data_IF_792213333906
#
_entry.id   IF_792213333906
#
_cell.length_a   1.000
_cell.length_b   1.000
_cell.length_c   1.000
_cell.angle_alpha   90.00
_cell.angle_beta   90.00
_cell.angle_gamma   90.00
#
_symmetry.space_group_name_H-M   'P 1'
#
loop_
_entity.id
_entity.type
_entity.pdbx_description
1 polymer ?
#
# COMPACT_ATOMS: atom_id res chain seq x y z
N UNK A 1 18.93 20.97 29.55
CA UNK A 1 17.29 20.76 28.64
C UNK A 1 17.46 19.45 28.11
N UNK A 2 17.34 18.24 27.87
CA UNK A 2 17.24 17.14 27.52
C UNK A 2 15.83 17.23 26.32
N UNK A 3 16.72 16.31 25.16
CA UNK A 3 15.23 16.25 24.09
C UNK A 3 14.61 15.24 24.48
N UNK A 4 13.07 15.15 24.34
CA UNK A 4 12.26 14.21 24.74
C UNK A 4 11.89 13.18 23.26
N UNK A 5 12.33 12.31 23.11
CA UNK A 5 11.82 11.75 21.33
C UNK A 5 10.47 11.07 21.83
N UNK A 6 9.30 11.72 20.91
CA UNK A 6 7.92 11.57 20.95
C UNK A 6 8.09 9.61 20.03
N UNK A 7 8.44 8.97 20.21
CA UNK A 7 7.95 7.80 19.61
C UNK A 7 6.75 7.26 19.00
N UNK A 8 6.42 7.91 17.82
CA UNK A 8 4.89 7.71 17.59
C UNK A 8 5.14 5.57 16.91
N UNK A 9 4.01 5.34 18.18
CA UNK A 9 3.82 3.74 18.24
C UNK A 9 2.68 3.33 17.00
N UNK A 10 2.80 3.34 15.42
CA UNK A 10 1.92 2.63 15.01
C UNK A 10 1.36 1.71 15.92
N UNK A 11 -0.24 1.82 16.19
CA UNK A 11 -1.09 0.74 16.72
C UNK A 11 -1.21 -0.09 15.37
N UNK A 12 -1.01 -1.23 15.79
CA UNK A 12 -1.15 -2.65 14.37
C UNK A 12 -2.33 -3.23 14.95
N UNK A 13 -3.34 -3.62 13.50
CA UNK A 13 -4.23 -3.96 13.91
C UNK A 13 -4.94 -5.48 14.23
N UNK A 14 -3.72 -6.37 14.16
CA UNK A 14 -4.13 -7.64 15.20
C UNK A 14 -3.58 -8.17 16.25
N UNK A 15 -2.79 -6.74 16.67
CA UNK A 15 -2.33 -7.22 18.34
C UNK A 15 -2.38 -7.99 19.16
N UNK A 16 -1.95 -8.87 19.68
CA UNK A 16 -2.66 -9.77 20.53
C UNK A 16 -2.45 -8.92 22.10
N UNK A 17 -3.01 -8.75 22.59
CA UNK A 17 -2.76 -8.72 24.18
C UNK A 17 -2.38 -9.55 24.63
N UNK A 18 -1.32 -9.89 25.16
CA UNK A 18 -0.90 -10.78 26.16
C UNK A 18 -1.17 -10.40 27.56
N UNK A 19 -2.43 -11.08 28.08
CA UNK A 19 -2.18 -11.41 29.54
C UNK A 19 -1.91 -11.79 30.09
N UNK A 20 -0.72 -11.32 30.75
CA UNK A 20 0.36 -11.82 31.47
C UNK A 20 -0.22 -11.51 32.96
N UNK A 21 -0.97 -12.71 34.43
CA UNK A 21 -0.62 -12.28 35.67
C UNK A 21 -1.28 -14.11 35.88
N UNK A 22 -0.32 -14.49 36.39
CA UNK A 22 -0.46 -15.95 37.60
C UNK A 22 -1.43 -16.23 38.68
N UNK A 23 -1.55 -17.69 38.64
CA UNK A 23 -1.85 -18.00 39.38
C UNK A 23 -0.92 -19.58 39.69
N UNK A 24 -0.57 -20.04 40.24
CA UNK A 24 0.32 -21.13 41.47
C UNK A 24 -0.10 -22.37 41.15
N UNK A 25 0.58 -23.48 40.59
CA UNK A 25 0.42 -25.14 41.04
C UNK A 25 -0.72 -26.00 40.87
N UNK A 26 -0.71 -26.84 40.89
CA UNK A 26 -0.54 -27.95 41.18
C UNK A 26 -1.06 -29.42 40.48
N UNK A 27 -0.04 -30.49 40.18
CA UNK A 27 0.12 -32.32 39.50
C UNK A 27 -0.80 -32.39 39.51
N UNK A 28 -1.80 -32.89 38.21
CA UNK A 28 -2.32 -34.28 37.98
C UNK A 28 -2.87 -34.24 36.81
N UNK A 29 -2.14 -35.57 36.27
CA UNK A 29 -3.44 -36.39 35.21
C UNK A 29 -3.58 -35.46 33.74
N UNK A 30 -2.75 -35.88 32.05
CA UNK A 30 -3.10 -35.50 31.10
C UNK A 30 -4.45 -35.44 30.53
N UNK A 31 -4.99 -35.08 30.89
CA UNK A 31 -6.37 -35.76 29.50
C UNK A 31 -6.07 -34.60 28.57
N UNK A 32 -5.85 -35.32 26.96
CA UNK A 32 -5.39 -34.60 25.98
C UNK A 32 -6.84 -33.65 25.58
N UNK A 33 -6.81 -32.30 25.75
CA UNK A 33 -7.78 -31.62 25.59
C UNK A 33 -8.62 -31.82 24.29
N UNK A 34 -9.85 -32.29 24.36
CA UNK A 34 -10.82 -32.04 23.28
C UNK A 34 -11.21 -30.84 22.99
N UNK A 35 -10.94 -30.21 22.09
CA UNK A 35 -11.33 -28.51 21.65
C UNK A 35 -12.77 -28.51 21.86
N UNK A 36 -13.12 -28.14 23.03
CA UNK A 36 -14.65 -26.95 22.79
C UNK A 36 -15.46 -26.68 21.80
N UNK A 37 -16.73 -27.34 21.72
CA UNK A 37 -17.87 -26.61 20.43
C UNK A 37 -17.59 -25.44 20.58
N UNK A 38 -16.88 -24.55 21.30
CA UNK A 38 -17.11 -22.90 21.63
C UNK A 38 -15.92 -22.52 21.05
N UNK A 39 -14.40 -23.49 21.26
CA UNK A 39 -13.26 -23.12 20.38
C UNK A 39 -13.13 -23.42 19.21
N UNK A 40 -13.88 -24.40 18.61
CA UNK A 40 -13.91 -24.74 17.55
C UNK A 40 -14.92 -23.65 16.41
N UNK A 41 -15.91 -22.92 16.96
CA UNK A 41 -16.58 -22.02 16.85
C UNK A 41 -15.82 -20.61 16.49
N UNK A 42 -15.36 -20.36 17.53
CA UNK A 42 -14.27 -18.85 17.73
C UNK A 42 -13.31 -19.72 16.54
N UNK A 43 -12.53 -20.37 16.28
CA UNK A 43 -11.97 -20.21 15.23
C UNK A 43 -12.24 -20.16 13.36
N UNK A 44 -13.22 -20.61 13.81
CA UNK A 44 -14.37 -20.43 12.10
C UNK A 44 -14.94 -19.29 12.11
N UNK A 45 -15.29 -18.50 13.18
CA UNK A 45 -15.27 -17.09 12.82
C UNK A 45 -14.74 -16.13 12.60
N UNK A 46 -12.99 -16.46 13.15
CA UNK A 46 -12.11 -15.31 13.23
C UNK A 46 -11.41 -16.09 11.82
N UNK A 47 -11.79 -16.76 10.82
CA UNK A 47 -11.15 -17.75 9.65
C UNK A 47 -11.96 -16.85 8.91
N UNK A 48 -13.16 -17.05 9.20
CA UNK A 48 -14.73 -16.17 7.95
C UNK A 48 -14.25 -14.72 7.91
N UNK A 49 -13.92 -14.03 8.90
CA UNK A 49 -13.74 -12.57 9.04
C UNK A 49 -12.12 -12.56 8.34
N UNK A 50 -11.11 -13.52 8.72
CA UNK A 50 -10.17 -13.05 7.97
C UNK A 50 -10.60 -13.34 6.60
N UNK A 51 -10.91 -14.20 5.66
CA UNK A 51 -11.25 -14.21 4.75
C UNK A 51 -11.75 -13.38 3.72
N UNK A 52 -12.85 -12.64 4.31
CA UNK A 52 -13.57 -11.73 3.87
C UNK A 52 -12.78 -10.39 4.14
N UNK A 53 -11.83 -9.98 4.37
CA UNK A 53 -10.90 -8.63 4.83
C UNK A 53 -9.93 -9.23 3.55
N UNK A 54 -9.38 -10.66 3.77
CA UNK A 54 -8.53 -10.15 2.50
C UNK A 54 -9.07 -10.46 1.13
N UNK A 55 -10.43 -10.70 0.94
CA UNK A 55 -10.91 -10.40 -0.20
C UNK A 55 -11.54 -9.03 -0.22
N UNK A 56 -11.69 -8.34 0.64
CA UNK A 56 -11.60 -6.76 0.89
C UNK A 56 -10.39 -6.13 0.06
N UNK A 57 -9.26 -6.35 0.94
CA UNK A 57 -8.23 -6.15 0.69
C UNK A 57 -7.93 -6.26 -0.97
N UNK A 58 -8.17 -7.29 -1.51
CA UNK A 58 -7.84 -7.37 -3.35
C UNK A 58 -8.37 -6.41 -3.70
N UNK A 59 -10.27 -6.31 -3.57
CA UNK A 59 -11.00 -5.30 -4.26
C UNK A 59 -10.18 -3.79 -4.00
N UNK A 60 -10.05 -3.92 -3.02
CA UNK A 60 -9.06 -2.28 -2.86
C UNK A 60 -7.87 -1.98 -3.66
N UNK A 61 -7.37 -2.96 -3.70
CA UNK A 61 -5.90 -2.73 -4.64
C UNK A 61 -6.26 -2.37 -5.68
N UNK A 62 -7.49 -3.50 -6.28
CA UNK A 62 -7.95 -3.57 -7.48
C UNK A 62 -8.28 -1.89 -8.03
N UNK A 63 -9.10 -1.63 -7.02
CA UNK A 63 -9.94 -0.16 -7.31
C UNK A 63 -9.39 0.99 -7.54
N UNK A 64 -8.17 1.09 -6.62
CA UNK A 64 -6.91 2.03 -6.25
C UNK A 64 -6.00 2.00 -7.37
N UNK A 65 -5.96 0.79 -8.06
CA UNK A 65 -5.10 1.28 -9.30
C UNK A 65 -6.20 1.48 -10.13
N UNK A 66 -7.31 0.95 -10.84
CA UNK A 66 -8.28 1.54 -11.44
C UNK A 66 -8.39 3.31 -11.76
N UNK A 67 -8.32 3.43 -10.31
CA UNK A 67 -9.01 4.68 -10.20
C UNK A 67 -7.31 6.06 -10.32
N UNK A 68 -6.43 5.02 -10.04
CA UNK A 68 -5.00 5.64 -10.13
C UNK A 68 -4.88 5.82 -11.97
N UNK A 69 -4.88 4.88 -12.65
CA UNK A 69 -5.28 4.73 -13.98
C UNK A 69 -5.84 5.61 -14.85
N UNK A 70 -7.37 5.56 -14.45
CA UNK A 70 -8.32 6.67 -14.56
C UNK A 70 -7.88 8.40 -14.51
N UNK A 71 -7.94 8.44 -13.39
CA UNK A 71 -7.29 9.85 -12.85
C UNK A 71 -6.08 10.33 -14.16
N UNK A 72 -4.98 9.61 -14.08
CA UNK A 72 -3.54 9.75 -14.54
C UNK A 72 -3.71 9.94 -16.10
N UNK A 73 -4.48 9.13 -16.67
CA UNK A 73 -5.27 9.51 -18.77
C UNK A 73 -5.63 10.96 -18.63
N UNK A 74 -6.80 11.04 -18.02
CA UNK A 74 -7.08 12.30 -18.07
C UNK A 74 -6.39 13.46 -17.41
N UNK A 75 -5.64 13.44 -16.34
CA UNK A 75 -4.86 14.44 -15.99
C UNK A 75 -3.68 14.96 -17.62
N UNK A 76 -3.16 13.94 -17.73
CA UNK A 76 -1.93 14.16 -18.48
C UNK A 76 -2.70 14.41 -19.97
N UNK A 77 -3.86 14.45 -20.40
CA UNK A 77 -4.59 15.43 -21.22
C UNK A 77 -4.72 16.78 -20.93
N UNK A 78 -4.96 16.81 -19.63
CA UNK A 78 -5.06 18.07 -19.28
C UNK A 78 -3.66 19.30 -18.92
N UNK A 79 -2.80 18.49 -18.54
CA UNK A 79 -1.31 18.64 -18.45
C UNK A 79 -0.99 19.20 -19.68
N UNK A 80 -0.88 18.36 -20.87
CA UNK A 80 -0.46 18.74 -21.97
C UNK A 80 -1.21 19.81 -22.74
N UNK A 81 -2.85 19.90 -22.44
CA UNK A 81 -3.32 21.65 -22.73
C UNK A 81 -3.27 22.74 -22.65
N UNK A 82 -2.59 22.55 -20.82
CA UNK A 82 -2.24 23.42 -20.03
C UNK A 82 -0.98 24.25 -20.40
N UNK A 83 -0.14 23.42 -20.58
CA UNK A 83 1.72 23.50 -20.72
C UNK A 83 1.26 24.12 -22.33
N UNK A 84 0.85 23.45 -23.44
CA UNK A 84 0.96 24.03 -24.92
C UNK A 84 0.20 25.32 -24.86
N UNK A 85 -0.79 25.87 -23.73
CA UNK A 85 -1.32 27.09 -24.25
C UNK A 85 -0.47 28.00 -23.44
N UNK A 86 0.50 27.56 -22.13
CA UNK A 86 0.65 28.34 -21.45
C UNK A 86 2.31 28.88 -21.55
N UNK A 87 2.93 27.86 -21.94
CA UNK A 87 4.63 27.65 -22.66
C UNK A 87 4.82 28.07 -24.06
N UNK A 88 3.09 27.58 -24.67
CA UNK A 88 3.54 27.25 -26.05
C UNK A 88 3.95 25.98 -26.68
N UNK A 89 3.48 25.53 -28.03
CA UNK A 89 3.42 24.22 -28.44
C UNK A 89 4.99 23.40 -27.91
N UNK A 90 5.86 24.24 -28.32
CA UNK A 90 7.28 23.68 -28.64
C UNK A 90 7.86 23.15 -26.92
N UNK A 91 7.75 24.30 -25.92
CA UNK A 91 7.91 23.22 -24.68
C UNK A 91 7.27 22.88 -23.99
N UNK A 92 5.99 23.27 -24.26
CA UNK A 92 4.63 22.00 -23.82
C UNK A 92 5.04 20.41 -24.59
N UNK A 93 5.22 20.18 -25.42
CA UNK A 93 5.71 18.90 -25.88
C UNK A 93 6.77 18.60 -25.67
N UNK A 94 7.75 19.38 -25.16
CA UNK A 94 9.04 18.74 -24.08
C UNK A 94 8.57 18.92 -22.73
N UNK A 95 8.07 19.31 -22.21
CA UNK A 95 7.60 18.75 -20.62
C UNK A 95 6.99 17.52 -20.76
N UNK A 96 5.99 17.72 -21.66
CA UNK A 96 4.76 16.47 -22.06
C UNK A 96 5.68 15.32 -22.21
N UNK A 97 6.96 15.27 -22.97
CA UNK A 97 7.38 14.22 -23.33
C UNK A 97 8.14 13.86 -21.90
N UNK A 98 8.88 14.06 -21.03
CA UNK A 98 9.32 13.58 -19.87
C UNK A 98 8.23 13.28 -18.82
N UNK A 99 7.21 13.90 -18.30
CA UNK A 99 6.40 13.64 -18.04
C UNK A 99 5.46 12.11 -18.62
N UNK A 100 4.99 11.92 -19.63
CA UNK A 100 4.61 11.10 -20.18
C UNK A 100 5.76 9.44 -20.25
N UNK A 101 7.02 10.10 -20.16
CA UNK A 101 8.10 8.77 -19.91
C UNK A 101 8.09 8.38 -18.37
N UNK A 102 7.67 9.17 -17.52
CA UNK A 102 7.91 9.14 -16.05
C UNK A 102 6.37 8.62 -15.97
N UNK A 103 5.93 8.80 -16.51
CA UNK A 103 3.99 7.39 -16.13
C UNK A 103 4.24 6.79 -16.53
N UNK A 104 4.74 6.04 -17.63
CA UNK A 104 4.50 4.92 -18.16
C UNK A 104 5.72 3.68 -17.39
N UNK A 105 6.95 4.54 -16.61
CA UNK A 105 7.39 3.91 -15.59
C UNK A 105 6.64 3.85 -14.29
N UNK A 106 6.13 4.84 -14.13
CA UNK A 106 5.17 5.37 -12.56
C UNK A 106 3.89 3.86 -12.74
N UNK A 107 3.58 3.63 -13.82
CA UNK A 107 2.63 2.92 -14.63
C UNK A 107 3.25 1.20 -14.53
N UNK A 108 4.29 1.26 -15.06
CA UNK A 108 5.05 -0.38 -14.90
C UNK A 108 5.26 -0.91 -13.66
N UNK A 109 5.55 0.12 -12.46
CA UNK A 109 6.10 0.29 -11.15
C UNK A 109 4.79 -0.19 -9.84
N UNK A 110 3.58 0.47 -10.48
CA UNK A 110 2.54 0.06 -9.45
C UNK A 110 1.90 -1.32 -9.89
N UNK A 111 1.78 -1.49 -11.14
CA UNK A 111 1.09 -2.55 -11.78
C UNK A 111 1.94 -3.69 -11.08
N UNK A 112 3.15 -3.86 -11.30
CA UNK A 112 4.39 -4.67 -10.65
C UNK A 112 3.32 -5.03 -9.34
N UNK A 113 3.65 -4.00 -8.41
CA UNK A 113 3.69 -4.04 -6.91
C UNK A 113 1.75 -4.37 -6.57
N UNK A 114 0.75 -3.75 -7.59
CA UNK A 114 -0.30 -4.53 -7.26
C UNK A 114 -0.25 -5.68 -7.22
N UNK A 115 0.03 -6.20 -8.71
CA UNK A 115 0.08 -8.06 -8.91
C UNK A 115 1.00 -8.73 -8.06
N UNK A 116 2.30 -7.98 -7.31
CA UNK A 116 2.57 -8.85 -6.09
C UNK A 116 2.01 -8.36 -5.00
N UNK A 117 1.05 -7.86 -4.67
CA UNK A 117 0.20 -7.56 -3.70
C UNK A 117 -1.00 -8.74 -3.51
N UNK A 118 -1.61 -8.45 -4.58
CA UNK A 118 -2.68 -9.61 -5.33
C UNK A 118 -2.26 -10.77 -4.98
N UNK A 119 -0.70 -11.74 -5.22
CA UNK A 119 -0.24 -12.57 -5.63
C UNK A 119 -0.90 -13.37 -3.36
N UNK A 120 0.11 -11.96 -3.07
CA UNK A 120 0.63 -12.39 -1.59
C UNK A 120 -1.24 -12.22 -0.88
N UNK A 121 -1.76 -11.87 -1.45
CA UNK A 121 -3.48 -11.77 -0.75
C UNK A 121 -4.26 -13.32 -1.26
N UNK A 122 -3.62 -13.93 -2.14
CA UNK A 122 -4.35 -15.10 -2.64
C UNK A 122 -3.25 -16.12 -1.76
N UNK A 123 -2.03 -15.88 -1.86
CA UNK A 123 -1.40 -16.91 -1.35
C UNK A 123 -1.49 -17.01 0.67
N UNK A 124 -1.87 -15.85 1.17
CA UNK A 124 -2.51 -16.09 2.32
C UNK A 124 -3.90 -16.61 3.01
N UNK A 125 -4.74 -15.67 1.77
CA UNK A 125 -6.41 -16.21 1.50
C UNK A 125 -6.27 -18.13 1.31
N UNK A 126 -5.17 -18.77 1.05
CA UNK A 126 -4.70 -19.88 0.76
C UNK A 126 -4.85 -20.44 2.07
N UNK A 127 -3.67 -19.93 2.80
CA UNK A 127 -2.90 -20.46 4.12
C UNK A 127 -4.35 -20.08 5.16
N UNK A 128 -5.11 -19.17 5.10
CA UNK A 128 -6.24 -18.94 6.10
C UNK A 128 -7.13 -20.00 6.17
N UNK A 129 -7.67 -20.42 4.63
CA UNK A 129 -8.58 -21.50 4.40
C UNK A 129 -7.88 -22.89 5.30
N UNK A 130 -7.00 -23.29 5.04
CA UNK A 130 -6.45 -24.72 5.53
C UNK A 130 -5.55 -24.64 6.63
N UNK A 131 -5.54 -23.62 7.59
CA UNK A 131 -5.35 -23.51 8.95
C UNK A 131 -6.17 -24.24 9.67
N UNK A 132 -5.60 -25.50 10.36
CA UNK A 132 -6.80 -26.63 10.94
C UNK A 132 -6.50 -25.92 12.33
N UNK A 133 -5.27 -25.62 13.15
CA UNK A 133 -5.43 -25.87 14.56
C UNK A 133 -5.09 -24.85 15.32
N UNK A 134 -5.19 -23.41 15.18
CA UNK A 134 -5.79 -22.26 16.44
C UNK A 134 -5.42 -20.99 15.66
N UNK A 135 -6.52 -19.88 16.56
CA UNK A 135 -6.86 -18.56 15.92
C UNK A 135 -5.79 -17.87 15.95
N UNK A 136 -4.55 -18.28 16.77
CA UNK A 136 -2.64 -17.63 16.81
C UNK A 136 -2.33 -17.84 15.28
N UNK A 137 -2.76 -19.31 14.87
CA UNK A 137 -2.00 -19.19 13.68
C UNK A 137 -3.03 -18.34 12.06
N UNK A 138 -3.88 -18.19 12.51
CA UNK A 138 -4.78 -17.10 11.60
C UNK A 138 -3.90 -15.87 11.91
N UNK A 139 -3.75 -15.55 12.95
CA UNK A 139 -3.69 -14.03 13.12
C UNK A 139 -2.10 -13.93 12.77
N UNK A 140 -1.52 -14.75 13.28
CA UNK A 140 0.43 -14.61 12.49
C UNK A 140 0.61 -14.70 11.39
N UNK A 141 -0.58 -15.20 10.42
CA UNK A 141 -0.54 -15.48 8.75
C UNK A 141 -1.30 -14.16 9.11
N UNK A 142 -1.92 -12.79 9.15
CA UNK A 142 -2.07 -11.49 9.01
C UNK A 142 -1.23 -10.84 9.24
N UNK A 143 -0.48 -10.82 10.59
CA UNK A 143 0.33 -9.72 10.53
C UNK A 143 2.05 -10.27 9.61
N UNK A 144 2.18 -11.31 9.49
CA UNK A 144 3.32 -11.45 8.51
C UNK A 144 2.74 -10.75 7.84
N UNK A 145 1.74 -11.24 6.86
CA UNK A 145 1.17 -10.41 5.61
C UNK A 145 0.94 -8.58 5.36
N UNK A 146 1.01 -8.44 6.69
CA UNK A 146 0.69 -6.62 6.99
C UNK A 146 2.36 -6.32 6.75
N UNK A 147 3.32 -7.06 7.39
CA UNK A 147 4.90 -6.65 7.41
C UNK A 147 5.38 -6.68 6.26
N UNK A 148 4.69 -7.87 5.28
CA UNK A 148 5.06 -7.92 4.05
C UNK A 148 4.63 -6.90 2.90
N UNK A 149 3.33 -6.54 3.20
CA UNK A 149 2.58 -4.85 2.70
C UNK A 149 3.23 -3.85 2.57
N UNK A 150 3.66 -3.62 4.26
CA UNK A 150 4.51 -2.45 4.45
C UNK A 150 6.04 -2.67 3.78
N UNK A 151 6.48 -3.62 4.06
CA UNK A 151 7.92 -4.36 2.95
C UNK A 151 7.58 -3.66 1.14
N UNK A 152 6.98 -3.66 0.95
CA UNK A 152 6.86 -3.46 -0.57
C UNK A 152 5.95 -2.18 -0.71
N UNK A 153 5.05 -1.31 -0.27
CA UNK A 153 4.41 0.02 -0.24
C UNK A 153 6.46 0.86 0.09
N UNK A 154 6.61 0.14 1.17
CA UNK A 154 8.34 1.53 1.33
C UNK A 154 8.77 1.40 0.23
N UNK A 155 9.44 -0.18 -0.31
CA UNK A 155 10.03 -0.35 -1.37
C UNK A 155 9.17 0.01 -2.43
N UNK A 156 7.91 0.69 -3.15
CA UNK A 156 7.22 1.31 -3.92
C UNK A 156 7.69 3.03 -3.87
N UNK A 157 7.13 3.00 -3.02
CA UNK A 157 7.13 4.51 -3.02
C UNK A 157 9.09 5.02 -3.04
N UNK A 158 9.68 4.72 -2.70
CA UNK A 158 11.03 4.68 -2.65
C UNK A 158 11.55 4.87 -4.27
N UNK A 159 11.23 3.81 -4.96
CA UNK A 159 11.14 3.78 -6.56
C UNK A 159 10.66 4.85 -7.35
N UNK A 160 9.65 4.94 -6.88
CA UNK A 160 8.35 6.53 -7.10
C UNK A 160 9.11 8.01 -6.97
N UNK A 161 9.69 7.43 -5.67
CA UNK A 161 10.14 8.66 -5.66
C UNK A 161 11.24 9.59 -6.42
N UNK A 162 12.19 8.03 -6.54
CA UNK A 162 13.37 8.35 -7.38
C UNK A 162 12.79 8.65 -9.13
N UNK A 163 11.89 8.34 -9.03
CA UNK A 163 11.59 8.01 -11.09
C UNK A 163 11.20 9.47 -11.22
N UNK A 164 10.15 9.97 -10.44
CA UNK A 164 9.65 11.55 -10.17
C UNK A 164 10.80 13.17 -9.60
N UNK A 165 11.82 12.53 -8.96
CA UNK A 165 13.25 13.42 -8.87
C UNK A 165 14.00 13.49 -10.26
N UNK A 166 13.70 12.22 -11.13
CA UNK A 166 14.89 11.92 -12.27
C UNK A 166 14.07 12.85 -13.20
N UNK A 167 12.57 13.22 -13.22
CA UNK A 167 11.85 13.45 -13.74
C UNK A 167 11.85 15.14 -14.10
N UNK A 168 11.63 15.68 -12.65
CA UNK A 168 11.54 17.03 -12.24
C UNK A 168 13.29 17.35 -12.41
N UNK A 169 14.43 16.50 -12.37
CA UNK A 169 15.41 17.47 -12.88
C UNK A 169 15.76 17.71 -14.44
N UNK A 170 14.77 16.56 -15.05
CA UNK A 170 14.50 16.84 -16.72
C UNK A 170 13.94 17.63 -17.13
N UNK A 171 12.78 18.37 -16.45
CA UNK A 171 12.06 19.98 -16.27
C UNK A 171 12.62 21.11 -15.73
N UNK A 172 12.96 20.74 -15.55
CA UNK A 172 14.18 21.71 -14.65
C UNK A 172 15.49 22.05 -15.74
N UNK A 173 15.82 21.17 -16.45
CA UNK A 173 16.83 21.73 -17.33
C UNK A 173 15.76 22.29 -19.02
N UNK A 174 14.65 22.37 -18.70
CA UNK A 174 13.56 22.74 -19.67
C UNK A 174 13.89 24.56 -19.31
N UNK A 175 14.13 25.54 -20.29
CA UNK A 175 14.34 26.89 -20.21
C UNK A 175 12.56 27.44 -19.80
N UNK A 176 12.32 27.14 -19.05
CA UNK A 176 10.52 27.55 -18.62
C UNK A 176 10.66 27.55 -16.65
N UNK A 177 9.95 28.29 -16.45
CA UNK A 177 9.70 28.23 -14.88
C UNK A 177 8.73 27.14 -14.30
N UNK A 178 8.96 25.59 -13.84
CA UNK A 178 8.06 25.34 -13.04
C UNK A 178 8.40 25.53 -11.56
N UNK A 179 7.50 25.89 -10.89
CA UNK A 179 7.28 25.81 -9.60
C UNK A 179 6.98 24.47 -8.89
N UNK A 180 7.58 24.56 -7.46
CA UNK A 180 7.45 23.20 -6.43
C UNK A 180 6.03 22.88 -6.50
N UNK A 181 4.68 24.24 -6.15
CA UNK A 181 3.82 23.73 -6.35
C UNK A 181 2.89 23.06 -7.68
N UNK A 182 3.43 23.78 -8.80
CA UNK A 182 3.18 23.06 -9.83
C UNK A 182 3.51 21.90 -9.87
N UNK A 183 5.00 21.25 -9.45
CA UNK A 183 5.50 19.80 -9.46
C UNK A 183 4.51 18.57 -8.54
N UNK A 184 4.00 19.41 -7.37
CA UNK A 184 3.07 18.59 -6.72
C UNK A 184 1.91 18.33 -7.00
N UNK A 185 0.96 19.28 -8.00
CA UNK A 185 -0.11 19.26 -8.82
C UNK A 185 -0.22 18.17 -9.73
N UNK A 186 1.50 18.07 -10.01
CA UNK A 186 1.59 17.38 -11.56
C UNK A 186 1.45 15.63 -10.88
N UNK A 187 2.00 15.74 -9.42
CA UNK A 187 1.74 14.55 -8.99
C UNK A 187 0.63 13.93 -8.57
N UNK A 188 -0.17 14.83 -8.17
CA UNK A 188 -1.63 14.66 -7.71
C UNK A 188 -2.48 14.24 -8.93
N UNK A 189 -2.48 15.32 -10.31
CA UNK A 189 -3.02 15.27 -10.92
C UNK A 189 -2.95 14.61 -12.24
N UNK A 190 -1.57 14.13 -12.83
CA UNK A 190 -1.16 13.39 -13.68
C UNK A 190 -0.65 12.15 -13.14
N UNK A 191 -0.24 12.05 -12.28
CA UNK A 191 0.28 10.10 -11.49
C UNK A 191 -0.44 10.18 -10.56
N UNK A 192 -1.75 10.61 -10.42
CA UNK A 192 -2.67 10.40 -9.11
C UNK A 192 -1.79 9.44 -7.98
N UNK A 193 -1.05 10.28 -7.38
CA UNK A 193 -0.19 10.45 -6.45
C UNK A 193 0.10 11.49 -5.39
N UNK A 194 0.28 11.04 -4.03
CA UNK A 194 0.10 12.21 -2.72
C UNK A 194 1.59 13.19 -3.05
N UNK A 195 1.61 13.63 -1.67
CA UNK A 195 3.47 14.16 -2.21
C UNK A 195 4.16 12.91 -1.27
N UNK A 196 3.59 11.97 -0.87
CA UNK A 196 4.61 10.65 -0.33
C UNK A 196 4.59 9.69 -1.19
N UNK A 197 4.21 9.93 -2.41
CA UNK A 197 4.36 9.40 -3.97
C UNK A 197 2.88 7.32 -3.26
N UNK A 198 2.44 7.97 -2.53
CA UNK A 198 1.32 6.52 -2.26
C UNK A 198 0.31 6.96 -3.41
N UNK A 199 -0.96 6.41 -3.22
CA UNK A 199 -2.18 6.68 -3.95
C UNK A 199 -3.35 7.65 -3.69
N UNK A 200 -3.35 8.68 -4.26
CA UNK A 200 -4.27 9.59 -4.28
C UNK A 200 -5.58 9.46 -5.30
N UNK A 201 -6.54 8.75 -4.45
CA UNK A 201 -7.71 8.37 -5.10
C UNK A 201 -8.72 9.64 -5.41
N UNK A 202 -8.36 10.73 -4.93
CA UNK A 202 -9.24 11.83 -5.34
C UNK A 202 -9.82 12.00 -3.71
#
# INVERSE_FOLDING_TARGET
TTPTTTTSQTQRFYRLKNHDSTTTTTSSTIPTPTPTPAHHHLIETTRRTALYTLTLCRNVITILELTRLRKSRIGLLHWIEFWNRYYGRRFGRALAAHVTQALGRIDALFRAVANDLHQLTQRVHHAVATALHTEREILGLLERMEDEVGVRRRRRRKKAQAILAQMRARLEAIPVKVSDELLDDLKRGVFALDVYCDYYPG
#
